data_IF_912621554261
#
_entry.id   IF_912621554261
#
_cell.length_a   1.000
_cell.length_b   1.000
_cell.length_c   1.000
_cell.angle_alpha   90.00
_cell.angle_beta   90.00
_cell.angle_gamma   90.00
#
_symmetry.space_group_name_H-M   'P 1'
#
loop_
_entity.id
_entity.type
_entity.pdbx_description
1 polymer ?
#
# COMPACT_ATOMS: atom_id res chain seq x y z
N UNK A 1 7.13 -0.90 -2.72
CA UNK A 1 6.32 -0.82 -1.52
C UNK A 1 5.69 0.67 -1.39
N UNK A 2 5.01 1.13 -0.09
CA UNK A 2 4.85 2.23 0.01
C UNK A 2 3.54 2.44 1.14
N UNK A 3 4.84 2.39 2.87
CA UNK A 3 3.96 2.01 3.87
C UNK A 3 3.69 3.01 4.55
N UNK A 4 1.94 2.30 4.88
CA UNK A 4 1.36 4.28 5.94
C UNK A 4 2.45 3.92 7.15
N UNK A 5 2.56 5.53 7.40
CA UNK A 5 2.88 5.82 8.96
C UNK A 5 1.89 5.86 9.91
N UNK A 6 1.75 5.79 11.20
CA UNK A 6 0.61 5.71 12.31
C UNK A 6 0.49 6.64 12.69
N UNK A 7 0.75 8.06 11.79
CA UNK A 7 0.29 9.45 11.58
C UNK A 7 -1.28 9.03 11.47
N UNK A 8 -1.95 9.82 11.76
CA UNK A 8 -3.40 10.29 10.95
C UNK A 8 -3.43 11.85 11.00
N UNK A 9 -4.44 12.32 9.80
CA UNK A 9 -4.97 13.58 9.99
C UNK A 9 -5.85 14.30 10.99
N UNK A 10 -5.76 15.36 11.20
CA UNK A 10 -6.55 15.89 12.10
C UNK A 10 -8.07 16.28 11.74
N UNK A 11 -8.34 16.52 12.68
CA UNK A 11 -9.85 16.69 12.90
C UNK A 11 -10.01 17.83 11.84
N UNK A 12 -11.19 17.29 11.05
CA UNK A 12 -11.76 17.70 9.90
C UNK A 12 -10.64 18.29 8.62
N UNK A 13 -9.42 17.83 8.55
CA UNK A 13 -8.62 18.21 7.77
C UNK A 13 -8.85 16.79 6.34
N UNK A 14 -8.78 17.39 5.04
CA UNK A 14 -8.88 16.76 4.36
C UNK A 14 -7.38 16.57 3.17
N UNK A 15 -6.78 15.12 2.80
CA UNK A 15 -5.42 14.96 2.23
C UNK A 15 -6.42 14.60 0.51
N UNK A 16 -6.04 15.11 -0.27
CA UNK A 16 -6.07 14.55 -1.97
C UNK A 16 -5.00 14.11 -2.17
N UNK A 17 -4.62 12.78 -2.72
CA UNK A 17 -3.43 11.87 -3.57
C UNK A 17 -3.82 11.67 -4.91
N UNK A 18 -3.18 12.53 -5.62
CA UNK A 18 -2.77 11.32 -7.01
C UNK A 18 -1.54 10.61 -6.86
N UNK A 19 -0.93 9.53 -7.17
CA UNK A 19 0.14 8.52 -7.51
C UNK A 19 0.26 8.02 -8.42
N UNK A 20 1.03 8.30 -9.37
CA UNK A 20 1.60 7.43 -10.39
C UNK A 20 2.59 6.36 -10.16
N UNK A 21 2.45 5.14 -10.56
CA UNK A 21 3.07 4.36 -10.73
C UNK A 21 3.70 3.69 -12.06
N UNK A 22 5.15 3.82 -12.28
CA UNK A 22 5.04 4.04 -14.17
C UNK A 22 5.41 2.06 -13.77
N UNK A 23 5.46 1.75 -15.12
CA UNK A 23 5.31 0.03 -15.26
C UNK A 23 6.83 -0.61 -15.99
N UNK A 24 7.55 0.49 -16.75
CA UNK A 24 8.62 0.16 -17.40
C UNK A 24 9.69 -0.19 -16.41
N UNK A 25 10.42 -0.93 -16.91
CA UNK A 25 11.49 -1.97 -15.27
C UNK A 25 12.59 -0.48 -16.22
N UNK A 26 13.62 0.02 -14.78
CA UNK A 26 14.44 0.70 -14.74
C UNK A 26 16.06 -0.14 -15.99
N UNK A 27 15.49 -1.57 -16.00
CA UNK A 27 16.54 -2.22 -17.05
C UNK A 27 15.92 -1.91 -18.50
N UNK A 28 15.09 -1.24 -18.76
CA UNK A 28 14.37 -1.04 -20.69
C UNK A 28 15.11 0.37 -20.89
N UNK A 29 16.00 0.68 -19.75
CA UNK A 29 17.25 1.77 -20.31
C UNK A 29 16.67 3.19 -20.80
N UNK A 30 17.35 3.81 -21.51
CA UNK A 30 17.52 5.16 -22.44
C UNK A 30 16.04 4.94 -22.87
N UNK A 31 15.16 4.05 -23.88
CA UNK A 31 14.67 3.92 -24.76
C UNK A 31 12.97 3.79 -23.60
N UNK A 32 13.25 3.64 -22.45
CA UNK A 32 11.99 3.65 -21.51
C UNK A 32 12.13 5.36 -20.70
N UNK A 33 13.16 5.92 -20.74
CA UNK A 33 13.70 7.01 -19.84
C UNK A 33 13.95 6.61 -18.63
N UNK A 34 14.99 5.00 -18.55
CA UNK A 34 14.71 4.27 -17.03
C UNK A 34 13.53 4.16 -15.77
N UNK A 35 12.50 3.88 -17.12
CA UNK A 35 11.35 3.92 -16.13
C UNK A 35 10.21 4.63 -16.40
N UNK A 36 10.37 6.22 -17.06
CA UNK A 36 9.53 7.40 -16.91
C UNK A 36 8.58 7.45 -17.91
N UNK A 37 9.14 6.92 -18.93
CA UNK A 37 8.53 6.56 -20.32
C UNK A 37 7.73 5.47 -20.44
N UNK A 38 6.38 5.46 -20.27
CA UNK A 38 5.50 4.60 -20.76
C UNK A 38 3.84 4.04 -19.47
N UNK A 39 3.60 3.60 -20.07
CA UNK A 39 1.97 3.54 -19.10
C UNK A 39 2.50 3.05 -17.61
N UNK A 40 1.48 4.24 -16.97
CA UNK A 40 1.31 4.59 -15.29
C UNK A 40 0.06 3.56 -15.01
N UNK A 41 0.55 3.48 -13.71
CA UNK A 41 -1.14 3.20 -12.78
C UNK A 41 -0.85 4.10 -12.21
N UNK A 42 -2.21 4.80 -12.34
CA UNK A 42 -2.68 5.82 -11.57
C UNK A 42 -3.90 5.66 -9.99
N UNK A 43 -3.36 6.31 -9.23
CA UNK A 43 -4.13 6.08 -8.08
C UNK A 43 -4.67 7.77 -7.99
N UNK A 44 -6.14 7.87 -7.12
CA UNK A 44 -6.51 8.86 -6.90
C UNK A 44 -7.34 8.47 -5.49
N UNK A 45 -6.79 9.11 -3.86
CA UNK A 45 -7.94 9.21 -3.14
C UNK A 45 -7.92 10.37 -2.21
N UNK A 46 -8.92 10.13 -1.85
CA UNK A 46 -9.25 11.58 -0.98
C UNK A 46 -9.35 10.90 0.48
N UNK A 47 -8.74 11.87 1.49
CA UNK A 47 -8.87 11.55 3.07
C UNK A 47 -9.39 12.25 3.94
N UNK A 48 -10.16 11.93 5.25
CA UNK A 48 -10.57 12.74 5.79
C UNK A 48 -10.53 12.72 7.04
N UNK A 49 -10.30 13.37 8.03
CA UNK A 49 -9.76 13.27 9.35
C UNK A 49 -11.28 13.46 10.16
N UNK A 50 -11.70 12.53 10.40
CA UNK A 50 -12.98 12.16 11.61
C UNK A 50 -12.77 12.83 13.10
N UNK A 51 -11.75 12.43 13.32
CA UNK A 51 -11.11 13.02 14.74
C UNK A 51 -9.37 12.97 14.72
N UNK A 52 -8.52 13.64 15.58
CA UNK A 52 -7.25 13.46 15.99
C UNK A 52 -6.49 12.07 15.42
N UNK A 53 -7.59 11.18 15.61
CA UNK A 53 -6.87 9.59 16.39
C UNK A 53 -7.28 8.89 14.51
N UNK A 54 -9.02 9.16 14.30
CA UNK A 54 -9.99 8.57 13.44
C UNK A 54 -9.63 8.85 11.83
N UNK A 55 -9.04 8.78 10.69
CA UNK A 55 -9.18 9.14 9.95
C UNK A 55 -10.26 8.00 8.59
N UNK A 56 -10.62 8.49 7.54
CA UNK A 56 -11.43 7.52 6.80
C UNK A 56 -10.44 8.15 5.28
N UNK A 57 -10.36 7.23 4.47
CA UNK A 57 -9.98 6.91 2.90
C UNK A 57 -10.45 6.62 1.82
N UNK A 58 -11.20 7.71 0.94
CA UNK A 58 -11.68 6.92 -0.54
C UNK A 58 -11.10 7.05 -1.65
N UNK A 59 -10.18 5.62 -2.14
CA UNK A 59 -9.41 5.67 -2.99
C UNK A 59 -10.29 5.04 -4.45
N UNK A 60 -9.85 5.39 -5.75
CA UNK A 60 -9.87 4.78 -6.97
C UNK A 60 -9.01 4.52 -7.66
N UNK A 61 -8.35 3.28 -8.45
CA UNK A 61 -7.06 2.71 -9.20
C UNK A 61 -7.58 2.67 -10.80
N UNK A 62 -6.55 2.40 -11.53
CA UNK A 62 -6.98 2.32 -13.04
C UNK A 62 -6.66 0.94 -12.91
N UNK A 63 -6.21 0.23 -11.74
CA UNK A 63 -6.12 -1.24 -11.80
C UNK A 63 -7.11 -1.64 -11.21
N UNK A 64 -7.60 -2.72 -12.66
CA UNK A 64 -9.15 -3.71 -12.26
C UNK A 64 -10.20 -2.37 -11.97
N UNK A 65 -10.34 -1.04 -12.43
CA UNK A 65 -11.08 -0.05 -12.01
C UNK A 65 -11.57 -0.11 -10.45
N UNK A 66 -10.23 -0.27 -9.22
CA UNK A 66 -10.05 -0.52 -8.00
C UNK A 66 -11.10 0.69 -6.99
N UNK A 67 -11.63 0.27 -6.89
CA UNK A 67 -12.14 0.98 -5.48
C UNK A 67 -12.01 0.72 -4.26
N UNK A 68 -11.28 1.50 -3.37
CA UNK A 68 -10.78 1.71 -2.09
C UNK A 68 -11.71 1.88 -1.06
N UNK A 69 -12.28 1.51 -0.01
CA UNK A 69 -12.45 2.15 1.38
C UNK A 69 -11.80 1.72 2.67
N UNK A 70 -11.03 2.72 3.51
CA UNK A 70 -9.95 2.54 4.23
C UNK A 70 -10.11 3.54 5.31
N UNK A 71 -9.82 2.85 6.40
CA UNK A 71 -10.17 3.39 7.71
C UNK A 71 -8.61 3.43 8.69
N UNK A 72 -8.23 4.47 9.28
CA UNK A 72 -6.93 3.98 9.92
C UNK A 72 -7.30 4.66 11.15
N UNK A 73 -7.09 4.45 12.78
CA UNK A 73 -7.27 4.73 13.96
C UNK A 73 -5.89 4.75 14.72
N UNK A 74 -5.32 5.64 15.53
CA UNK A 74 -4.09 5.87 16.34
C UNK A 74 -4.60 4.99 17.95
N UNK A 75 -3.97 3.98 17.41
CA UNK A 75 -3.98 3.56 19.19
C UNK A 75 -3.48 3.91 20.08
N UNK A 76 -2.16 3.86 19.91
CA UNK A 76 -1.41 4.49 21.28
C UNK A 76 -0.65 5.44 20.70
N UNK A 77 -0.14 7.18 21.62
CA UNK A 77 1.43 7.65 21.09
C UNK A 77 1.46 7.63 22.64
N UNK A 78 3.34 7.80 22.41
CA UNK A 78 3.86 8.00 23.77
C UNK A 78 4.53 9.03 23.38
N UNK A 79 4.83 9.90 24.27
CA UNK A 79 6.19 10.62 23.97
C UNK A 79 7.28 11.15 24.62
N UNK A 80 8.15 9.98 24.74
CA UNK A 80 8.91 9.77 25.16
C UNK A 80 10.35 10.63 24.57
N UNK A 81 11.22 11.20 25.32
CA UNK A 81 12.84 11.66 25.08
C UNK A 81 13.56 10.89 23.70
N UNK A 82 13.20 9.44 24.42
CA UNK A 82 14.47 8.89 23.53
C UNK A 82 13.91 7.48 22.58
N UNK A 83 12.90 7.31 22.92
CA UNK A 83 11.66 6.11 22.12
C UNK A 83 10.82 6.66 21.87
N UNK A 84 9.79 7.79 21.25
CA UNK A 84 8.58 7.91 21.22
C UNK A 84 8.19 7.18 20.17
N UNK A 85 7.11 6.75 20.25
CA UNK A 85 6.32 5.70 19.48
C UNK A 85 4.71 5.74 19.37
N UNK A 86 4.51 5.35 17.86
CA UNK A 86 3.23 5.51 17.59
C UNK A 86 2.81 4.46 17.36
N UNK A 87 1.51 3.99 17.75
CA UNK A 87 0.98 2.63 17.22
C UNK A 87 -0.56 3.23 16.65
N UNK A 88 -0.59 2.45 15.40
CA UNK A 88 -1.71 2.53 14.35
C UNK A 88 -2.96 1.22 14.01
N UNK A 89 -3.44 0.92 14.21
CA UNK A 89 -4.28 -0.02 12.80
C UNK A 89 -5.12 0.49 11.61
N UNK A 90 -4.62 0.09 10.61
CA UNK A 90 -4.80 0.57 9.40
C UNK A 90 -6.21 -0.53 7.95
N UNK A 91 -7.10 -1.08 8.27
CA UNK A 91 -7.71 -2.02 7.35
C UNK A 91 -8.66 -0.95 6.62
N UNK A 92 -9.09 -2.12 5.50
CA UNK A 92 -9.73 -1.45 4.62
C UNK A 92 -10.61 -2.56 3.49
N UNK A 93 -11.33 -1.94 2.70
CA UNK A 93 -11.95 -3.03 1.44
C UNK A 93 -11.96 -2.50 0.38
N UNK A 94 -11.38 -3.25 -1.03
CA UNK A 94 -10.92 -3.16 -2.18
C UNK A 94 -12.37 -3.69 -3.13
N UNK A 95 -13.13 -3.20 -4.06
CA UNK A 95 -13.63 -3.91 -4.84
C UNK A 95 -12.75 -3.30 -6.19
N UNK A 96 -12.60 -4.77 -6.46
CA UNK A 96 -12.40 -4.44 -8.48
C UNK A 96 -13.77 -4.57 -9.16
N UNK A 97 -13.64 -3.68 -9.60
CA UNK A 97 -15.28 -3.32 -10.66
C UNK A 97 -14.75 -3.92 -12.34
N UNK A 98 -13.35 -3.87 -12.54
CA UNK A 98 -12.93 -4.69 -13.95
C UNK A 98 -12.64 -5.63 -13.80
N UNK A 99 -13.05 -6.63 -13.81
CA UNK A 99 -12.37 -8.07 -14.03
C UNK A 99 -12.75 -8.91 -15.17
N UNK A 100 -11.32 -9.65 -15.43
CA UNK A 100 -11.10 -10.28 -16.89
C UNK A 100 -12.46 -10.71 -17.36
N UNK A 101 -12.39 -10.64 -18.55
CA UNK A 101 -13.81 -11.47 -19.63
C UNK A 101 -13.13 -12.50 -19.79
N UNK A 102 -14.10 -14.33 -19.83
CA UNK A 102 -13.34 -14.89 -20.37
C UNK A 102 -13.07 -14.51 -21.59
N UNK A 103 -12.39 -16.01 -22.57
CA UNK A 103 -11.84 -15.66 -23.90
C UNK A 103 -13.28 -15.64 -24.52
N UNK A 104 -14.91 -15.72 -24.25
CA UNK A 104 -15.97 -15.99 -24.89
C UNK A 104 -16.31 -14.83 -24.81
N UNK A 105 -15.94 -13.61 -24.69
CA UNK A 105 -16.76 -12.38 -23.92
C UNK A 105 -17.83 -12.27 -22.95
N UNK A 106 -17.73 -13.34 -22.44
CA UNK A 106 -18.49 -13.06 -21.12
C UNK A 106 -18.02 -12.89 -20.08
N UNK A 107 -18.40 -12.19 -19.34
CA UNK A 107 -17.28 -11.63 -17.86
C UNK A 107 -17.67 -13.05 -17.05
N UNK A 108 -16.70 -13.96 -16.42
CA UNK A 108 -16.49 -14.99 -15.64
C UNK A 108 -17.35 -14.34 -14.30
N UNK A 109 -17.11 -13.57 -13.65
CA UNK A 109 -18.20 -13.22 -12.74
C UNK A 109 -18.78 -11.89 -12.78
N UNK A 110 -20.15 -11.46 -12.24
CA UNK A 110 -20.81 -10.37 -12.22
C UNK A 110 -19.85 -9.53 -11.07
N UNK A 111 -19.90 -8.35 -11.89
CA UNK A 111 -19.19 -7.04 -10.80
C UNK A 111 -19.57 -7.08 -9.40
N UNK A 112 -20.81 -7.85 -9.19
CA UNK A 112 -21.02 -7.33 -7.42
C UNK A 112 -20.35 -8.96 -7.06
N UNK A 113 -19.91 -9.78 -7.78
CA UNK A 113 -19.64 -11.08 -6.90
C UNK A 113 -18.60 -10.59 -6.24
N UNK A 114 -18.80 -11.50 -4.67
CA UNK A 114 -18.23 -10.96 -3.84
C UNK A 114 -16.48 -11.73 -3.44
N UNK A 115 -16.63 -11.97 -4.68
CA UNK A 115 -15.19 -12.86 -4.90
C UNK A 115 -14.09 -11.02 -5.41
N UNK A 116 -14.65 -10.59 -5.77
CA UNK A 116 -14.15 -9.29 -5.59
C UNK A 116 -13.56 -8.02 -5.59
N UNK A 117 -14.11 -8.42 -3.89
CA UNK A 117 -12.93 -7.74 -2.70
C UNK A 117 -12.28 -8.43 -2.14
N UNK A 118 -11.22 -7.57 -2.33
CA UNK A 118 -10.29 -7.74 -1.07
C UNK A 118 -10.24 -7.06 0.48
N UNK A 119 -9.67 -7.86 1.10
CA UNK A 119 -9.44 -6.86 2.67
C UNK A 119 -8.16 -6.99 3.01
N UNK A 120 -7.67 -6.08 4.06
CA UNK A 120 -6.31 -5.69 4.25
C UNK A 120 -6.78 -5.27 5.67
N UNK A 121 -5.86 -5.78 6.89
CA UNK A 121 -5.83 -5.28 7.92
C UNK A 121 -4.25 -5.03 8.39
N UNK A 122 -3.63 -3.68 9.12
CA UNK A 122 -2.42 -3.83 8.69
C UNK A 122 -1.93 -2.83 10.51
N UNK A 123 -1.06 -3.67 11.58
CA UNK A 123 -0.98 -2.93 12.58
C UNK A 123 0.57 -2.01 12.07
N UNK A 124 0.55 -1.05 12.09
CA UNK A 124 1.63 0.15 12.18
C UNK A 124 2.03 0.92 13.46
N UNK A 125 3.47 0.27 13.18
CA UNK A 125 4.18 1.01 14.82
C UNK A 125 5.28 1.70 13.91
N UNK A 126 5.40 2.87 14.66
CA UNK A 126 6.54 3.69 14.00
C UNK A 126 6.90 4.42 14.96
N UNK A 127 8.58 5.00 15.01
CA UNK A 127 9.54 5.50 16.31
C UNK A 127 10.55 6.26 15.45
N UNK A 128 11.01 7.37 16.36
CA UNK A 128 11.82 8.29 15.82
C UNK A 128 13.00 8.25 16.98
N UNK A 129 14.52 7.70 16.02
CA UNK A 129 15.58 7.46 16.83
C UNK A 129 16.60 8.99 16.91
N UNK A 130 17.62 8.26 17.34
CA UNK A 130 18.44 9.63 17.36
C UNK A 130 18.83 10.89 17.29
N UNK A 131 17.75 11.73 18.25
CA UNK A 131 17.38 12.99 18.09
C UNK A 131 16.47 13.30 16.69
N UNK A 132 15.33 12.07 16.26
CA UNK A 132 14.97 12.65 15.42
C UNK A 132 15.49 12.42 13.95
N UNK A 133 16.43 12.12 14.30
CA UNK A 133 17.16 11.92 12.55
C UNK A 133 17.50 10.56 12.26
N UNK A 134 16.49 9.49 12.37
CA UNK A 134 16.21 8.17 12.15
C UNK A 134 14.64 7.39 12.36
N UNK A 135 13.88 7.55 11.85
CA UNK A 135 12.89 7.11 11.64
C UNK A 135 12.09 5.84 11.16
N UNK A 136 11.98 4.83 11.84
CA UNK A 136 11.81 3.30 11.62
C UNK A 136 10.52 2.78 11.77
N UNK A 137 9.99 1.95 11.07
CA UNK A 137 8.49 1.85 10.83
C UNK A 137 7.89 0.04 10.84
N UNK A 138 7.75 -0.57 11.52
CA UNK A 138 7.22 -2.30 11.36
C UNK A 138 5.63 -2.13 10.87
N UNK A 139 4.83 -3.00 9.69
CA UNK A 139 3.96 -3.14 9.10
C UNK A 139 3.45 -4.50 9.01
N UNK A 140 3.30 -5.41 10.46
CA UNK A 140 2.78 -6.68 9.75
C UNK A 140 1.61 -6.51 9.35
N UNK A 141 1.11 -7.01 7.96
CA UNK A 141 -0.13 -6.99 6.85
C UNK A 141 -0.67 -8.28 6.63
N UNK A 142 -2.04 -8.23 6.87
CA UNK A 142 -2.72 -9.43 6.90
C UNK A 142 -3.72 -9.26 5.59
N UNK A 143 -3.63 -9.66 4.12
CA UNK A 143 -4.65 -9.81 3.23
C UNK A 143 -5.40 -11.05 2.64
N UNK A 144 -6.30 -11.01 2.72
CA UNK A 144 -7.12 -11.47 2.59
C UNK A 144 -7.76 -11.30 0.93
N UNK A 145 -8.37 -12.60 0.09
CA UNK A 145 -8.35 -12.76 -1.21
C UNK A 145 -7.33 -11.75 -1.78
N UNK A 146 -5.85 -11.97 -1.93
CA UNK A 146 -4.70 -11.37 -2.25
C UNK A 146 -4.28 -11.50 -3.58
N UNK A 147 -5.05 -12.50 -4.10
CA UNK A 147 -5.00 -12.87 -5.78
C UNK A 147 -6.52 -13.16 -5.76
N UNK A 148 -6.88 -11.71 -6.60
CA UNK A 148 -8.17 -12.28 -7.66
C UNK A 148 -8.45 -13.12 -8.28
N UNK A 149 -7.45 -13.02 -8.89
CA UNK A 149 -7.66 -14.46 -10.32
C UNK A 149 -7.60 -16.06 -10.00
N UNK A 150 -7.13 -16.33 -8.43
CA UNK A 150 -7.39 -17.81 -8.30
C UNK A 150 -9.32 -17.95 -7.92
N UNK A 151 -8.90 -19.30 -8.06
CA UNK A 151 -10.54 -19.97 -7.73
C UNK A 151 -11.00 -19.95 -6.16
N UNK A 152 -10.02 -20.08 -5.68
CA UNK A 152 -10.02 -20.06 -4.25
C UNK A 152 -9.75 -18.57 -3.61
N UNK A 153 -10.37 -17.89 -2.62
CA UNK A 153 -9.90 -16.65 -1.60
C UNK A 153 -8.50 -17.20 -1.13
N UNK A 154 -7.28 -16.25 -1.85
CA UNK A 154 -6.20 -16.75 -0.85
C UNK A 154 -5.64 -15.77 0.16
N UNK A 155 -5.05 -16.04 1.08
CA UNK A 155 -4.31 -14.93 2.20
C UNK A 155 -3.16 -14.96 1.77
N UNK A 156 -2.63 -13.71 2.45
CA UNK A 156 -1.04 -13.25 2.24
C UNK A 156 -0.68 -12.41 3.70
N UNK A 157 0.23 -12.80 4.70
CA UNK A 157 0.69 -12.32 5.48
C UNK A 157 2.25 -12.04 5.15
N UNK A 158 2.56 -10.28 5.47
CA UNK A 158 3.57 -9.62 4.88
C UNK A 158 4.19 -8.97 6.40
N UNK A 159 5.43 -8.80 6.55
CA UNK A 159 6.41 -7.86 7.34
C UNK A 159 6.63 -6.80 7.11
N UNK A 160 6.15 -5.77 6.75
CA UNK A 160 6.76 -4.20 6.21
C UNK A 160 7.59 -3.77 7.61
N UNK A 161 8.57 -3.43 6.36
CA UNK A 161 9.71 -2.38 7.65
C UNK A 161 10.18 -1.32 6.54
N UNK A 162 10.48 -0.12 7.31
CA UNK A 162 10.82 1.18 6.77
C UNK A 162 11.88 1.93 7.65
N UNK A 163 12.87 2.38 6.79
CA UNK A 163 13.31 3.17 7.53
C UNK A 163 13.65 4.84 7.21
N UNK A 164 13.35 5.35 7.49
CA UNK A 164 14.06 6.83 6.94
C UNK A 164 14.75 7.81 7.78
N UNK A 165 15.99 7.64 7.13
CA UNK A 165 17.07 9.06 7.63
C UNK A 165 17.26 10.10 7.02
N UNK A 166 17.07 11.36 8.11
CA UNK A 166 16.85 12.77 7.38
C UNK A 166 18.32 12.83 7.57
N UNK A 167 18.25 13.99 6.43
CA UNK A 167 19.99 14.11 6.36
C UNK A 167 20.26 15.63 6.76
N UNK A 168 18.48 16.24 6.32
CA UNK A 168 18.59 17.51 7.15
C UNK A 168 17.22 17.83 7.34
N UNK A 169 16.32 19.15 7.05
CA UNK A 169 14.83 19.21 7.35
C UNK A 169 14.51 19.23 6.25
N UNK A 170 15.11 19.30 4.83
CA UNK A 170 14.63 19.33 3.46
C UNK A 170 14.87 17.50 3.18
N UNK A 171 15.87 17.38 3.27
CA UNK A 171 16.45 16.15 2.59
C UNK A 171 16.43 14.87 3.55
N UNK A 172 15.78 13.55 3.36
CA UNK A 172 15.95 12.70 3.59
C UNK A 172 16.27 11.26 2.48
N UNK A 173 16.45 9.88 3.01
CA UNK A 173 17.01 8.73 2.13
C UNK A 173 15.72 8.44 3.22
N UNK A 174 14.92 7.22 2.57
CA UNK A 174 14.30 5.88 2.81
C UNK A 174 14.51 4.91 1.94
N UNK A 175 14.60 3.87 2.76
CA UNK A 175 14.36 2.34 2.25
C UNK A 175 13.38 2.04 2.95
N UNK A 176 12.74 1.01 2.12
CA UNK A 176 11.36 -0.21 2.35
C UNK A 176 11.49 -1.49 2.13
N UNK A 177 11.05 -2.20 2.66
CA UNK A 177 11.26 -3.74 2.41
C UNK A 177 10.15 -4.72 2.86
N UNK A 178 9.73 -5.25 2.07
CA UNK A 178 8.09 -6.37 2.75
C UNK A 178 8.36 -7.55 2.09
N UNK A 179 8.42 -8.21 3.21
CA UNK A 179 9.65 -9.68 2.67
C UNK A 179 7.50 -10.60 3.02
N UNK A 180 7.27 -11.39 2.47
CA UNK A 180 6.20 -12.22 2.21
C UNK A 180 6.55 -13.57 3.59
N UNK A 181 5.62 -13.65 4.81
CA UNK A 181 6.42 -14.39 5.41
C UNK A 181 5.38 -15.47 5.34
N UNK A 182 3.95 -15.56 5.10
CA UNK A 182 3.29 -17.22 4.38
C UNK A 182 2.38 -16.50 3.87
N UNK A 183 1.32 -17.49 3.08
CA UNK A 183 0.25 -17.37 2.28
C UNK A 183 0.60 -17.54 0.54
N UNK A 184 0.00 -16.98 0.05
CA UNK A 184 0.30 -17.12 -1.53
C UNK A 184 1.02 -16.47 -1.89
N UNK A 185 2.12 -17.12 -2.55
CA UNK A 185 3.18 -16.47 -3.56
C UNK A 185 3.08 -17.15 -4.89
N UNK A 186 1.65 -16.93 -5.43
CA UNK A 186 1.58 -17.21 -7.12
C UNK A 186 1.66 -16.23 -7.75
N UNK A 187 1.01 -16.33 -8.93
CA UNK A 187 0.65 -15.31 -10.19
C UNK A 187 -0.47 -14.20 -9.13
N UNK A 188 -0.06 -12.66 -9.39
CA UNK A 188 -0.67 -11.74 -8.71
C UNK A 188 -1.51 -10.89 -10.00
N UNK A 189 -0.81 -10.86 -10.75
CA UNK A 189 -1.84 -9.90 -11.91
C UNK A 189 -1.79 -11.04 -13.11
N UNK A 190 -3.08 -10.63 -14.09
CA UNK A 190 -3.03 -10.66 -15.78
C UNK A 190 -1.77 -10.29 -16.21
N UNK A 191 -1.69 -12.29 -16.63
CA UNK A 191 -0.02 -11.86 -17.57
C UNK A 191 1.39 -12.16 -16.93
N UNK A 192 1.13 -11.62 -15.59
CA UNK A 192 2.52 -12.06 -14.97
C UNK A 192 2.72 -13.58 -15.01
N UNK A 193 3.82 -14.43 -14.78
CA UNK A 193 4.19 -15.37 -15.00
C UNK A 193 5.42 -16.10 -13.99
N UNK A 194 5.25 -17.06 -13.16
CA UNK A 194 6.08 -17.28 -11.58
C UNK A 194 5.53 -16.90 -10.33
N UNK A 195 6.41 -16.93 -9.69
CA UNK A 195 6.02 -16.70 -7.85
C UNK A 195 6.25 -15.13 -7.63
N UNK A 196 5.02 -14.66 -6.77
CA UNK A 196 5.74 -13.43 -6.39
C UNK A 196 6.54 -12.95 -5.83
N UNK A 197 7.24 -12.07 -5.65
CA UNK A 197 8.52 -11.66 -5.06
C UNK A 197 8.29 -10.56 -3.99
N UNK A 198 9.46 -10.99 -2.73
CA UNK A 198 9.40 -9.78 -2.05
C UNK A 198 9.63 -7.87 -2.59
N UNK A 199 9.31 -7.24 -2.03
CA UNK A 199 9.20 -5.83 -2.52
C UNK A 199 10.40 -5.18 -1.75
N UNK A 200 10.69 -4.61 -2.26
CA UNK A 200 12.29 -3.47 -2.12
C UNK A 200 12.23 -2.46 -2.81
N UNK A 201 12.35 -0.63 -2.13
CA UNK A 201 11.91 0.18 -2.52
C UNK A 201 12.72 1.10 -1.88
N UNK A 202 13.71 1.79 -2.29
CA UNK A 202 14.53 3.02 -1.93
C UNK A 202 13.84 4.45 -2.55
N UNK A 203 14.18 5.04 -1.66
CA UNK A 203 14.11 6.93 -2.24
C UNK A 203 15.05 7.72 -1.73
N UNK A 204 14.70 9.01 -2.18
CA UNK A 204 15.07 9.91 -1.94
C UNK A 204 13.77 11.55 -1.99
N UNK A 205 13.98 12.01 -0.55
CA UNK A 205 13.18 13.03 -0.76
C UNK A 205 13.41 14.33 -0.44
#
# INVERSE_FOLDING_TARGET
ANFPTAETLKKGDFEYEISHRFRPSINDGFDAMYGFDGPARIRMALAYGLSNRLMLKLGRSNILDNIDLQAKVQLLQFRGKTLPSLIALQGGVAWNTEIPVGADGAGIRSRTDGRNFQYYAQLVYNTMLFNKKLGVGIVPSYLYNSAIFTVDSEYTFTLGNYYYYYVNSMWSLWVEYNPIVTGYQGVIGAGETGKSHNSLAIGFD
#
